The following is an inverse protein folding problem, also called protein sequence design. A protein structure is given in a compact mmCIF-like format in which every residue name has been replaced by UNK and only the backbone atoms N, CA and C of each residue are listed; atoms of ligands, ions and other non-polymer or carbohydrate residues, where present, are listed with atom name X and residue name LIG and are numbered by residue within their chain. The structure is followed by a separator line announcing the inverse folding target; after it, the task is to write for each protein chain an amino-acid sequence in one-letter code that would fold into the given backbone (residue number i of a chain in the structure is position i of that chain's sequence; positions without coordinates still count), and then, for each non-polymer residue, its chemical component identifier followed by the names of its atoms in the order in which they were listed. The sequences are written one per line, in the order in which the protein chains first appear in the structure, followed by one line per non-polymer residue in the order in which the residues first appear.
data_IF_668491910015
#
_entry.id   IF_668491910015
#
_cell.length_a   1.000
_cell.length_b   1.000
_cell.length_c   1.000
_cell.angle_alpha   90.00
_cell.angle_beta   90.00
_cell.angle_gamma   90.00
#
_symmetry.space_group_name_H-M   'P 1'
#
loop_
_entity.id
_entity.type
_entity.pdbx_description
1 polymer ?
#
# COMPACT_ATOMS: atom_id res chain seq x y z
N UNK A 1 20.92 0.80 9.89
CA UNK A 1 18.66 0.57 10.24
C UNK A 1 18.65 0.07 8.77
N UNK A 2 17.28 -1.27 8.60
CA UNK A 2 16.70 -1.57 7.58
C UNK A 2 15.85 -0.37 7.02
N UNK A 3 15.52 0.00 6.10
CA UNK A 3 14.97 1.21 4.70
C UNK A 3 13.16 0.08 5.26
N UNK A 4 12.22 1.10 5.58
CA UNK A 4 10.96 0.71 5.56
C UNK A 4 10.58 0.55 4.04
N UNK A 5 9.53 -0.02 3.41
CA UNK A 5 9.03 -0.37 2.45
C UNK A 5 7.91 0.06 2.08
N UNK A 6 7.53 0.59 1.57
CA UNK A 6 5.71 0.89 0.48
C UNK A 6 5.80 0.39 -0.84
N UNK A 7 4.78 -0.25 -1.45
CA UNK A 7 4.24 -0.43 -2.32
C UNK A 7 3.20 -0.22 -2.99
N UNK A 8 3.49 0.00 -4.08
CA UNK A 8 2.82 0.88 -5.15
C UNK A 8 1.29 -0.53 -5.51
N UNK A 9 -0.23 0.56 -5.88
CA UNK A 9 -1.11 -0.77 -6.10
C UNK A 9 -1.06 -1.47 -7.39
N UNK A 10 -0.08 -0.98 -8.26
CA UNK A 10 0.26 -2.01 -8.94
C UNK A 10 1.25 -3.52 -8.79
N UNK A 11 2.13 -3.67 -7.58
CA UNK A 11 2.39 -4.38 -6.73
C UNK A 11 1.44 -5.48 -5.94
N UNK A 12 0.74 -4.27 -5.65
CA UNK A 12 -0.38 -5.54 -4.25
C UNK A 12 -1.80 -5.81 -4.93
N UNK A 13 -2.59 -5.30 -6.03
CA UNK A 13 -3.37 -5.68 -6.67
C UNK A 13 -3.01 -7.12 -7.34
N UNK A 14 -1.95 -7.54 -7.77
CA UNK A 14 -1.57 -8.63 -8.42
C UNK A 14 -1.30 -9.49 -7.44
N UNK A 15 -0.74 -8.86 -6.24
CA UNK A 15 -0.53 -9.73 -5.31
C UNK A 15 -1.88 -10.31 -4.72
N UNK A 16 -2.57 -9.38 -3.98
CA UNK A 16 -3.77 -9.64 -3.64
C UNK A 16 -4.91 -10.99 -4.35
N UNK A 17 -4.86 -10.55 -6.05
CA UNK A 17 -5.43 -11.55 -6.79
C UNK A 17 -5.04 -13.20 -6.91
N UNK A 18 -3.76 -12.91 -7.00
CA UNK A 18 -3.46 -14.37 -7.46
C UNK A 18 -1.31 -14.90 -6.93
N UNK A 19 -1.28 -14.02 -6.14
CA UNK A 19 -0.15 -14.04 -5.31
C UNK A 19 1.21 -13.34 -5.80
N UNK A 20 1.20 -12.92 -6.82
CA UNK A 20 2.51 -12.39 -7.60
C UNK A 20 3.35 -11.62 -6.50
N UNK A 21 4.54 -11.67 -6.34
CA UNK A 21 5.35 -11.04 -5.74
C UNK A 21 5.52 -11.58 -4.37
N UNK A 22 4.87 -12.36 -3.78
CA UNK A 22 4.52 -12.97 -2.43
C UNK A 22 5.67 -13.08 -1.26
N UNK A 23 6.61 -14.14 -1.95
CA UNK A 23 8.41 -13.67 -1.81
C UNK A 23 8.70 -12.35 -1.44
N UNK A 24 8.14 -11.56 -2.17
CA UNK A 24 8.86 -9.97 -1.66
C UNK A 24 7.96 -8.99 -0.53
N UNK A 25 6.44 -9.61 -1.13
CA UNK A 25 5.57 -9.18 0.43
C UNK A 25 5.90 -9.73 1.66
N UNK A 26 5.74 -11.00 1.76
CA UNK A 26 6.14 -12.27 2.46
C UNK A 26 7.74 -11.51 3.29
N UNK A 27 8.40 -11.31 2.62
CA UNK A 27 9.80 -10.44 3.30
C UNK A 27 9.56 -8.86 3.86
N UNK A 28 9.02 -8.71 3.43
CA UNK A 28 8.60 -7.14 3.86
C UNK A 28 7.89 -7.62 5.47
N UNK A 29 6.95 -8.28 4.94
CA UNK A 29 6.09 -8.26 6.14
C UNK A 29 6.71 -9.25 7.29
N UNK A 30 7.49 -10.50 7.08
CA UNK A 30 8.52 -11.14 7.97
C UNK A 30 9.37 -9.89 8.70
N UNK A 31 10.01 -8.94 7.96
CA UNK A 31 11.00 -7.96 8.66
C UNK A 31 10.52 -7.03 9.11
N UNK A 32 9.34 -6.90 9.46
CA UNK A 32 8.37 -5.58 10.04
C UNK A 32 8.52 -4.67 9.13
N UNK A 33 8.67 -4.37 7.73
CA UNK A 33 9.58 -3.36 7.04
C UNK A 33 8.33 -2.55 6.11
N UNK A 34 6.98 -3.65 6.21
CA UNK A 34 5.69 -2.92 5.31
C UNK A 34 5.24 -1.92 5.66
N UNK A 35 5.36 -1.07 4.91
CA UNK A 35 3.77 0.24 5.41
C UNK A 35 3.04 0.27 4.18
N UNK A 36 1.93 0.29 4.38
CA UNK A 36 0.55 0.66 3.75
C UNK A 36 0.31 2.57 3.24
N UNK A 37 0.28 3.03 2.57
CA UNK A 37 0.08 4.43 2.18
C UNK A 37 -1.57 4.32 2.05
N UNK A 38 -1.90 5.57 2.59
CA UNK A 38 -3.33 5.77 2.62
C UNK A 38 -3.93 6.17 1.01
N UNK A 39 -3.23 6.70 0.22
CA UNK A 39 -3.38 6.80 -1.47
C UNK A 39 -3.61 5.30 -2.10
N UNK A 40 -2.60 4.36 -1.81
CA UNK A 40 -2.41 3.18 -2.28
C UNK A 40 -3.89 2.17 -1.78
N UNK A 41 -4.17 2.51 0.00
CA UNK A 41 -5.00 2.05 0.58
C UNK A 41 -6.72 2.69 -0.16
N UNK A 42 -6.58 3.53 -0.92
CA UNK A 42 -7.81 4.37 -1.50
C UNK A 42 -7.73 3.19 -2.73
N UNK A 43 -6.61 3.24 -3.31
CA UNK A 43 -6.84 2.46 -4.51
C UNK A 43 -7.49 1.03 -5.05
N UNK A 44 -6.70 0.39 -3.64
CA UNK A 44 -6.85 -0.86 -3.35
C UNK A 44 -8.40 -1.18 -2.96
N UNK A 45 -9.26 -0.62 -2.34
CA UNK A 45 -10.57 -0.03 -2.01
C UNK A 45 -11.52 0.25 -3.20
N UNK A 46 -10.66 0.76 -4.26
CA UNK A 46 -11.39 1.46 -5.43
C UNK A 46 -11.59 0.00 -6.82
N UNK A 47 -10.65 -0.64 -5.64
CA UNK A 47 -10.35 -2.14 -6.97
C UNK A 47 -11.32 -3.62 -6.66
N UNK A 48 -11.59 -3.03 -5.09
CA UNK A 48 -12.46 -3.95 -4.41
C UNK A 48 -13.66 -5.06 -5.35
N UNK A 49 -13.85 -6.24 -5.75
CA UNK A 49 -15.31 -6.59 -6.23
C UNK A 49 -16.36 -6.54 -5.85
N UNK A 50 -16.46 -7.35 -4.81
CA UNK A 50 -17.57 -8.00 -3.54
C UNK A 50 -17.31 -7.55 -2.52
N UNK A 51 -17.86 -8.00 -1.40
CA UNK A 51 -18.18 -7.66 -0.21
C UNK A 51 -17.25 -8.76 0.68
N UNK A 52 -16.66 -9.72 0.18
CA UNK A 52 -15.51 -10.64 0.83
C UNK A 52 -14.34 -9.79 0.74
N UNK A 53 -13.90 -9.54 -0.55
CA UNK A 53 -12.41 -8.11 -0.93
C UNK A 53 -12.52 -7.37 0.08
N UNK A 54 -13.79 -6.87 -0.01
CA UNK A 54 -13.89 -5.47 1.06
C UNK A 54 -13.31 -5.75 2.88
N UNK A 55 -13.88 -7.09 2.63
CA UNK A 55 -13.62 -7.52 4.61
C UNK A 55 -12.25 -7.58 4.60
N UNK A 56 -11.86 -8.95 3.80
CA UNK A 56 -10.29 -8.84 3.79
C UNK A 56 -9.61 -7.81 3.84
N UNK A 57 -9.75 -6.83 2.75
CA UNK A 57 -9.20 -5.55 3.20
C UNK A 57 -8.92 -4.18 4.36
N UNK A 58 -10.27 -4.41 5.08
CA UNK A 58 -11.20 -3.69 6.14
C UNK A 58 -10.20 -4.56 7.57
N UNK A 59 -9.91 -5.91 7.19
CA UNK A 59 -8.97 -6.72 8.20
C UNK A 59 -7.42 -6.34 8.25
N UNK A 60 -7.35 -6.46 6.89
CA UNK A 60 -5.68 -5.94 6.84
C UNK A 60 -5.77 -4.74 7.33
N UNK A 61 -5.92 -3.87 7.17
CA UNK A 61 -6.16 -2.30 6.81
C UNK A 61 -5.98 -2.32 8.90
N UNK A 62 -6.82 -2.43 9.70
CA UNK A 62 -7.26 -2.92 11.09
C UNK A 62 -5.99 -3.77 11.52
N UNK A 63 -5.46 -4.70 11.22
CA UNK A 63 -4.07 -5.40 11.50
C UNK A 63 -2.75 -4.60 11.31
N UNK A 64 -2.59 -3.45 10.42
CA UNK A 64 -1.82 -2.83 10.13
C UNK A 64 -1.90 -1.42 10.66
N UNK A 65 -3.10 -1.06 10.84
CA UNK A 65 -3.41 0.12 11.91
C UNK A 65 -2.69 -0.07 13.66
N UNK A 66 -2.67 -1.07 13.79
CA UNK A 66 -2.76 -1.20 15.22
C UNK A 66 -1.20 -1.99 15.54
N UNK A 67 -0.08 -1.42 14.83
CA UNK A 67 0.99 -2.03 14.38
C UNK A 67 1.63 -0.55 14.25
N UNK A 68 0.38 0.43 13.86
CA UNK A 68 1.78 1.42 13.28
C UNK A 68 2.05 1.63 11.60
N UNK A 69 1.61 0.85 10.89
CA UNK A 69 2.09 0.80 9.64
C UNK A 69 0.85 1.20 8.24
N UNK A 70 0.65 2.13 9.07
CA UNK A 70 -0.19 2.77 7.84
C UNK A 70 0.57 4.51 7.91
N UNK A 71 1.14 4.81 6.52
CA UNK A 71 1.22 6.25 6.47
C UNK A 71 0.47 7.20 5.34
N UNK A 72 0.31 8.12 6.06
CA UNK A 72 -0.49 9.14 5.07
C UNK A 72 0.36 10.18 4.75
N UNK A 73 0.38 10.81 3.24
CA UNK A 73 1.31 11.49 2.67
C UNK A 73 0.60 12.82 3.39
N UNK A 74 1.63 13.93 3.51
CA UNK A 74 1.40 15.21 4.40
C UNK A 74 1.02 15.98 2.65
N UNK A 75 0.52 17.34 3.19
CA UNK A 75 0.02 18.55 1.78
C UNK A 75 1.56 18.49 0.69
N UNK A 76 2.52 18.37 1.59
CA UNK A 76 3.81 19.34 0.68
C UNK A 76 4.24 17.80 0.08
N UNK A 77 4.09 16.53 0.28
CA UNK A 77 4.02 15.50 -1.04
C UNK A 77 3.27 15.53 -1.91
N UNK A 78 2.30 16.03 -1.52
CA UNK A 78 1.20 16.12 -3.12
C UNK A 78 2.05 17.92 -4.07
N UNK A 79 2.51 18.48 -3.62
CA UNK A 79 3.08 19.59 -4.32
C UNK A 79 4.77 19.15 -4.56
N UNK A 80 5.35 18.49 -4.11
CA UNK A 80 6.41 17.51 -5.06
C UNK A 80 5.97 16.61 -6.47
N UNK A 81 5.31 15.75 -5.71
CA UNK A 81 4.26 15.07 -7.05
C UNK A 81 3.85 16.02 -8.20
N UNK A 82 3.12 16.78 -7.96
CA UNK A 82 2.78 18.10 -8.64
C UNK A 82 3.66 18.62 -9.45
N UNK A 83 5.14 18.48 -9.06
CA UNK A 83 6.44 19.15 -9.75
C UNK A 83 6.94 17.90 -10.78
N UNK A 84 6.68 17.13 -10.09
CA UNK A 84 7.35 15.80 -11.02
C UNK A 84 6.56 15.60 -12.11
N UNK A 85 5.07 15.81 -11.76
CA UNK A 85 4.15 15.48 -12.91
C UNK A 85 4.28 16.36 -14.01
N UNK A 86 4.61 17.54 -13.44
CA UNK A 86 4.86 18.56 -14.54
C UNK A 86 6.16 18.54 -15.70
N UNK A 87 7.34 17.78 -14.90
CA UNK A 87 8.43 17.59 -15.36
C UNK A 87 8.50 16.34 -16.38
N UNK A 88 8.06 15.75 -15.97
CA UNK A 88 7.52 13.87 -16.41
C UNK A 88 6.55 14.11 -17.70
N UNK A 89 5.89 14.69 -17.27
CA UNK A 89 4.24 14.93 -18.33
C UNK A 89 4.42 15.33 -19.56
#
# INVERSE_FOLDING_TARGET
MARLQVFDSSVLIPWLRDGSHDDLIAASLKSRRFLLCTVVWMELYAGTRDKADKRDLDHTVQALTKIERIVSPRPEEFYVAGQAMAYYG
#
